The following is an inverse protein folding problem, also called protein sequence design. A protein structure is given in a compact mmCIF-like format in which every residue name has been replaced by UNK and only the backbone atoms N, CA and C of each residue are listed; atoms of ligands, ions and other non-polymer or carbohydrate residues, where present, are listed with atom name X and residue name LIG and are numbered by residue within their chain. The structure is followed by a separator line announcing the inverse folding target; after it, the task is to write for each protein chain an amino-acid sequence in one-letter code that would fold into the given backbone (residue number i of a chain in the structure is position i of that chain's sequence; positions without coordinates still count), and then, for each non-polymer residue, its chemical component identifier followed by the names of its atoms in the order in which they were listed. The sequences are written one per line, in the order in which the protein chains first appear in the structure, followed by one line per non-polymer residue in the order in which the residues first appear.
data_IF_823230993030
#
_entry.id   IF_823230993030
#
_cell.length_a   1.000
_cell.length_b   1.000
_cell.length_c   1.000
_cell.angle_alpha   90.00
_cell.angle_beta   90.00
_cell.angle_gamma   90.00
#
_symmetry.space_group_name_H-M   'P 1'
#
loop_
_entity.id
_entity.type
_entity.pdbx_description
1 polymer ?
#
# COMPACT_ATOMS: atom_id res chain seq x y z
N UNK A 1 -17.57 3.55 9.58
CA UNK A 1 -17.19 2.60 9.06
C UNK A 1 -15.73 2.46 8.92
N UNK A 2 -14.53 1.38 9.24
CA UNK A 2 -13.06 2.20 8.92
C UNK A 2 -12.50 2.00 7.46
N UNK A 3 -11.55 2.36 7.08
CA UNK A 3 -10.96 2.39 6.17
C UNK A 3 -11.00 1.01 5.54
N UNK A 4 -10.70 -0.20 6.19
CA UNK A 4 -10.16 -1.11 5.40
C UNK A 4 -11.87 -2.03 5.43
N UNK A 5 -12.37 -2.67 4.35
CA UNK A 5 -13.23 -3.15 4.43
C UNK A 5 -13.38 -4.87 5.82
N UNK A 6 -12.36 -5.34 5.66
CA UNK A 6 -12.32 -6.49 7.21
C UNK A 6 -11.63 -5.02 8.13
N UNK A 7 -12.66 -5.28 8.98
CA UNK A 7 -12.96 -4.16 10.33
C UNK A 7 -12.97 -4.69 11.42
N UNK A 8 -12.93 -6.18 11.61
CA UNK A 8 -13.56 -7.37 12.95
C UNK A 8 -12.44 -7.59 13.22
N UNK A 9 -11.93 -6.80 15.10
CA UNK A 9 -10.68 -7.07 15.39
C UNK A 9 -10.76 -8.51 15.38
N UNK A 10 -11.38 -9.03 15.83
CA UNK A 10 -11.60 -10.45 16.81
C UNK A 10 -11.31 -11.42 15.09
N UNK A 11 -11.13 -11.06 14.20
CA UNK A 11 -11.05 -11.86 13.21
C UNK A 11 -10.12 -11.73 12.64
N UNK A 12 -9.28 -12.22 12.16
CA UNK A 12 -7.81 -11.73 10.71
C UNK A 12 -8.42 -11.98 10.24
N UNK A 13 -7.93 -11.73 8.74
CA UNK A 13 -8.43 -11.92 7.74
C UNK A 13 -7.63 -13.20 6.84
N UNK A 14 -8.32 -14.03 5.89
CA UNK A 14 -8.20 -15.50 5.34
C UNK A 14 -8.50 -15.15 3.89
N UNK A 15 -7.61 -15.70 3.66
CA UNK A 15 -7.34 -15.65 1.24
C UNK A 15 -9.03 -15.56 1.58
N UNK A 16 -10.07 -16.92 1.47
CA UNK A 16 -11.34 -16.88 1.43
C UNK A 16 -11.79 -15.30 0.78
N UNK A 17 -12.09 -14.82 2.35
CA UNK A 17 -12.50 -13.87 2.86
C UNK A 17 -12.14 -12.23 2.18
N UNK A 18 -10.78 -12.35 1.63
CA UNK A 18 -10.22 -11.33 0.98
C UNK A 18 -9.92 -11.48 -0.55
N UNK A 19 -10.55 -12.38 -0.85
CA UNK A 19 -10.84 -13.16 -2.48
C UNK A 19 -12.16 -11.94 -2.74
N UNK A 20 -13.05 -12.25 -1.58
CA UNK A 20 -14.67 -11.68 -1.93
C UNK A 20 -14.84 -10.61 -1.85
N UNK A 21 -13.82 -9.57 -1.05
CA UNK A 21 -13.80 -8.23 -0.50
C UNK A 21 -12.99 -7.76 -1.43
N UNK A 22 -11.94 -8.10 -2.25
CA UNK A 22 -11.46 -7.56 -3.36
C UNK A 22 -11.82 -8.04 -4.62
N UNK A 23 -12.27 -8.97 -5.09
CA UNK A 23 -13.65 -8.83 -6.17
C UNK A 23 -12.23 -8.92 -7.26
N UNK A 24 -12.38 -8.40 -8.40
CA UNK A 24 -11.53 -8.77 -9.89
C UNK A 24 -10.63 -7.73 -9.12
N UNK A 25 -10.45 -6.72 -7.96
CA UNK A 25 -8.36 -6.43 -7.54
C UNK A 25 -7.67 -7.22 -7.24
N UNK A 26 -8.41 -8.77 -6.89
CA UNK A 26 -7.44 -9.69 -6.48
C UNK A 26 -5.89 -9.79 -7.05
N UNK A 27 -5.96 -9.77 -8.76
CA UNK A 27 -5.52 -9.93 -9.73
C UNK A 27 -4.11 -9.29 -9.08
N UNK A 28 -4.68 -7.80 -8.69
CA UNK A 28 -3.44 -6.28 -8.96
C UNK A 28 -2.89 -6.54 -7.19
N UNK A 29 -3.53 -7.27 -6.49
CA UNK A 29 -3.06 -7.31 -4.72
C UNK A 29 -2.16 -8.44 -5.14
N UNK A 30 -2.62 -9.61 -5.78
CA UNK A 30 -1.21 -10.54 -5.99
C UNK A 30 -0.14 -10.47 -7.00
N UNK A 31 -0.37 -9.65 -7.98
CA UNK A 31 0.49 -8.93 -9.03
C UNK A 31 1.53 -7.98 -7.96
N UNK A 32 1.16 -6.81 -7.19
CA UNK A 32 2.20 -6.05 -6.79
C UNK A 32 2.80 -6.72 -5.59
N UNK A 33 2.27 -7.67 -4.46
CA UNK A 33 3.32 -8.69 -4.22
C UNK A 33 4.54 -9.57 -4.57
N UNK A 34 4.00 -9.90 -6.03
CA UNK A 34 5.05 -10.75 -6.49
C UNK A 34 6.24 -9.64 -7.34
N UNK A 35 5.85 -8.80 -7.31
CA UNK A 35 6.20 -7.26 -8.33
C UNK A 35 7.18 -7.42 -6.92
N UNK A 36 7.01 -6.71 -5.42
CA UNK A 36 7.74 -6.32 -4.51
C UNK A 36 8.78 -7.09 -3.98
N UNK A 37 8.46 -8.57 -3.93
CA UNK A 37 8.98 -9.45 -4.00
C UNK A 37 10.08 -10.06 -4.89
N UNK A 38 9.96 -10.37 -6.11
CA UNK A 38 11.52 -10.23 -7.05
C UNK A 38 11.72 -8.72 -7.20
N UNK A 39 11.61 -7.60 -6.73
CA UNK A 39 12.40 -6.33 -6.77
C UNK A 39 13.32 -6.28 -5.25
N UNK A 40 12.96 -6.80 -4.15
CA UNK A 40 12.92 -5.91 -2.93
C UNK A 40 13.50 -7.46 -2.41
N UNK A 41 12.67 -8.89 -2.41
CA UNK A 41 12.58 -10.40 -1.57
C UNK A 41 14.26 -10.46 -0.87
N UNK A 42 13.82 -11.10 -0.10
CA UNK A 42 12.81 -11.86 0.70
C UNK A 42 11.91 -11.07 1.33
N UNK A 43 10.81 -11.02 1.06
CA UNK A 43 9.43 -10.05 1.94
C UNK A 43 8.94 -11.13 3.11
N UNK A 44 8.42 -10.24 4.33
CA UNK A 44 7.44 -11.21 4.93
C UNK A 44 6.28 -10.29 5.01
N UNK A 45 5.17 -11.40 5.30
CA UNK A 45 3.73 -10.34 4.89
C UNK A 45 3.39 -10.61 6.77
N UNK A 46 2.64 -9.40 7.25
CA UNK A 46 1.74 -9.33 8.32
C UNK A 46 0.56 -9.12 8.52
N UNK A 47 -0.93 -8.96 8.84
CA UNK A 47 -1.84 -8.59 9.10
C UNK A 47 -1.62 -7.92 10.34
N UNK A 48 -2.20 -6.37 10.43
CA UNK A 48 -2.30 -5.42 11.46
C UNK A 48 -3.40 -4.92 11.46
N UNK A 49 -4.22 -4.78 12.47
CA UNK A 49 -5.30 -4.37 13.08
C UNK A 49 -5.00 -2.70 13.57
N UNK A 50 -5.09 -1.95 12.74
CA UNK A 50 -4.69 -0.60 13.25
C UNK A 50 -5.87 0.42 13.86
N UNK A 51 -7.08 -0.06 14.63
CA UNK A 51 -7.76 0.34 15.40
C UNK A 51 -9.46 0.62 14.86
N UNK A 52 -10.15 0.90 15.10
CA UNK A 52 -11.71 0.65 14.46
C UNK A 52 -11.98 1.13 13.61
N UNK A 53 -10.88 2.76 13.28
CA UNK A 53 -11.02 3.59 12.16
C UNK A 53 -10.64 3.44 10.93
N UNK A 54 -9.38 2.63 11.17
CA UNK A 54 -8.49 1.54 10.08
C UNK A 54 -8.86 0.36 9.43
N UNK A 55 -8.89 -0.47 10.45
CA UNK A 55 -9.26 -1.49 10.24
C UNK A 55 -8.01 -2.92 9.92
N UNK A 56 -7.99 -3.90 9.24
CA UNK A 56 -7.12 -4.78 9.19
C UNK A 56 -6.26 -4.62 7.53
N UNK A 57 -5.08 -4.01 7.54
CA UNK A 57 -3.81 -3.84 6.68
C UNK A 57 -2.96 -5.35 6.37
N UNK A 58 -2.23 -5.38 5.48
CA UNK A 58 -1.24 -6.03 5.44
C UNK A 58 -0.03 -5.53 5.28
N UNK A 59 0.75 -5.75 5.91
CA UNK A 59 2.07 -5.06 5.61
C UNK A 59 3.24 -5.85 5.18
N UNK A 60 3.46 -5.08 4.26
CA UNK A 60 4.83 -6.20 3.53
C UNK A 60 6.26 -5.28 3.90
N UNK A 61 7.38 -6.57 4.58
CA UNK A 61 8.24 -5.82 5.27
C UNK A 61 9.67 -6.59 4.74
N UNK A 62 10.64 -5.85 4.27
CA UNK A 62 11.51 -6.43 4.23
C UNK A 62 12.92 -5.94 5.31
N UNK A 63 12.88 -7.16 5.95
CA UNK A 63 13.73 -7.16 7.22
C UNK A 63 12.77 -6.57 8.40
N UNK A 64 13.22 -5.19 8.90
CA UNK A 64 12.28 -4.77 10.03
C UNK A 64 12.09 -3.50 9.47
N UNK A 65 12.21 -3.48 8.03
CA UNK A 65 11.57 -1.96 7.00
C UNK A 65 10.49 -2.47 6.77
N UNK A 66 9.25 -1.78 6.90
CA UNK A 66 7.86 -1.96 6.11
C UNK A 66 8.04 -0.91 4.76
N UNK A 67 7.85 -1.66 3.60
CA UNK A 67 7.88 -1.11 2.40
C UNK A 67 6.25 0.04 2.06
N UNK A 68 5.38 -1.35 2.31
CA UNK A 68 4.08 -0.65 1.84
C UNK A 68 3.06 -1.38 2.92
N UNK A 69 2.08 -0.78 2.74
CA UNK A 69 0.69 -1.47 3.38
C UNK A 69 -0.26 -1.61 2.36
N UNK A 70 -1.27 -3.13 2.26
CA UNK A 70 -2.57 -2.69 1.11
C UNK A 70 -3.74 -2.75 2.06
N UNK A 71 -4.45 -2.14 2.13
CA UNK A 71 -5.59 -1.99 2.53
C UNK A 71 -6.96 -2.48 1.77
N UNK A 72 -7.87 -3.58 2.24
CA UNK A 72 -8.36 -4.27 1.53
C UNK A 72 -9.65 -3.39 1.41
N UNK A 73 -10.55 -2.99 -0.15
CA UNK A 73 -11.80 -2.53 0.13
C UNK A 73 -12.36 -2.92 -0.66
N UNK A 74 -14.04 -2.87 -0.83
CA UNK A 74 -15.23 -3.50 -1.29
C UNK A 74 -14.38 -3.29 -3.24
N UNK A 75 -14.01 -4.06 -3.84
CA UNK A 75 -13.54 -4.70 -5.19
C UNK A 75 -12.23 -3.29 -5.49
N UNK A 76 -11.76 -3.06 -4.47
CA UNK A 76 -10.17 -2.12 -4.49
C UNK A 76 -9.38 -2.73 -3.73
N UNK A 77 -8.37 -1.63 -3.74
CA UNK A 77 -7.74 -1.87 -2.06
C UNK A 77 -6.37 -0.39 -2.27
N UNK A 78 -6.69 0.39 -1.13
CA UNK A 78 -5.29 1.22 -1.19
C UNK A 78 -3.82 0.63 -1.08
N UNK A 79 -3.16 1.62 -0.96
CA UNK A 79 -1.56 1.23 -0.76
C UNK A 79 -0.94 2.53 0.12
N UNK A 80 -0.65 2.05 1.26
CA UNK A 80 -0.02 3.18 2.22
C UNK A 80 1.77 3.22 1.94
N UNK A 81 1.75 4.33 1.75
CA UNK A 81 3.18 4.05 1.91
C UNK A 81 4.04 5.52 2.67
N UNK A 82 4.81 5.30 3.08
CA UNK A 82 5.35 5.99 4.04
C UNK A 82 7.12 6.59 3.44
N UNK A 83 7.49 8.19 2.88
CA UNK A 83 8.36 8.52 2.33
C UNK A 83 9.08 9.18 2.94
N UNK A 84 10.68 9.15 3.21
CA UNK A 84 11.18 10.35 3.61
C UNK A 84 11.50 11.53 2.47
N UNK A 85 11.98 12.20 2.98
CA UNK A 85 12.64 13.72 2.40
C UNK A 85 12.95 13.34 0.78
N UNK A 86 14.26 12.28 0.91
CA UNK A 86 14.85 11.76 0.17
C UNK A 86 14.16 10.86 -1.47
N UNK A 87 13.50 10.25 -0.72
CA UNK A 87 12.30 9.34 -1.71
C UNK A 87 11.61 10.66 -2.34
N UNK A 88 11.29 11.59 -1.86
CA UNK A 88 9.80 12.57 -2.31
C UNK A 88 10.75 13.47 -3.53
N UNK A 89 11.78 13.86 -3.02
CA UNK A 89 12.77 14.55 -4.19
C UNK A 89 13.11 13.73 -5.55
N UNK A 90 13.33 12.52 -5.23
CA UNK A 90 13.68 11.86 -6.35
C UNK A 90 12.06 11.47 -6.77
N UNK A 91 11.03 10.91 -6.16
CA UNK A 91 9.76 10.90 -6.89
C UNK A 91 9.23 12.24 -7.75
N UNK A 92 9.66 13.47 -7.44
CA UNK A 92 9.29 14.89 -8.45
C UNK A 92 10.01 14.80 -9.16
N UNK A 93 10.72 13.83 -9.46
CA UNK A 93 11.94 14.56 -10.65
C UNK A 93 11.26 12.96 -11.95
N UNK A 94 10.57 11.91 -11.16
CA UNK A 94 9.69 11.07 -12.30
C UNK A 94 8.58 11.61 -12.69
N UNK A 95 7.84 10.87 -13.66
CA UNK A 95 6.58 10.94 -14.85
C UNK A 95 5.42 10.43 -13.62
N UNK A 96 5.22 10.53 -12.90
CA UNK A 96 4.01 10.90 -11.88
C UNK A 96 2.97 11.13 -11.79
N UNK A 97 1.99 10.51 -11.80
CA UNK A 97 0.46 11.07 -11.89
C UNK A 97 0.17 12.74 -11.59
N UNK A 98 -0.35 13.30 -11.93
CA UNK A 98 -0.97 14.84 -11.17
C UNK A 98 -1.50 14.29 -9.96
N UNK A 99 -2.49 13.77 -10.35
CA UNK A 99 -3.34 12.85 -8.49
C UNK A 99 -2.55 11.90 -7.27
N UNK A 100 -1.14 11.68 -8.07
CA UNK A 100 -0.06 10.80 -6.94
C UNK A 100 0.44 12.23 -6.62
N UNK A 101 0.82 13.40 -7.31
CA UNK A 101 1.73 14.47 -6.09
C UNK A 101 0.58 15.60 -5.59
N UNK A 102 -0.62 15.20 -5.55
CA UNK A 102 -2.01 15.98 -5.09
C UNK A 102 -2.16 15.11 -3.65
N UNK A 103 -2.04 14.10 -3.52
CA UNK A 103 -2.01 13.23 -2.48
C UNK A 103 -0.68 13.29 -1.23
N UNK A 104 0.59 13.45 -1.86
CA UNK A 104 1.80 14.23 -1.46
C UNK A 104 1.48 15.92 -1.22
N UNK A 105 1.21 15.78 -1.49
CA UNK A 105 0.97 17.79 -1.03
C UNK A 105 -0.06 18.27 0.12
N UNK A 106 -0.99 17.34 0.14
CA UNK A 106 -2.00 16.92 1.24
C UNK A 106 -1.76 16.07 2.17
N UNK A 107 -0.54 15.48 2.17
CA UNK A 107 -0.22 14.03 3.25
C UNK A 107 0.03 15.02 4.42
N UNK A 108 -0.31 14.02 5.56
CA UNK A 108 0.32 14.49 6.62
C UNK A 108 1.90 13.36 6.67
N UNK A 109 2.70 14.28 7.69
CA UNK A 109 3.65 14.32 7.74
C UNK A 109 4.33 13.61 9.52
N UNK A 110 5.10 12.33 9.01
CA UNK A 110 5.26 11.81 10.65
C UNK A 110 6.74 12.07 10.79
N UNK A 111 7.14 11.60 11.92
CA UNK A 111 8.73 11.39 11.82
C UNK A 111 9.59 10.54 11.09
N UNK A 112 8.97 9.58 10.62
CA UNK A 112 9.19 8.74 9.46
C UNK A 112 9.27 9.14 8.04
N UNK A 113 8.67 10.15 7.62
CA UNK A 113 8.21 11.08 6.98
C UNK A 113 6.95 11.26 6.26
N UNK A 114 6.42 11.55 4.96
CA UNK A 114 4.96 11.91 4.83
C UNK A 114 4.23 10.33 4.44
N UNK A 115 3.11 10.76 4.66
CA UNK A 115 2.64 8.91 4.61
C UNK A 115 1.34 9.54 3.70
N UNK A 116 1.09 8.28 3.23
CA UNK A 116 -0.64 8.72 1.46
C UNK A 116 -0.42 7.48 1.35
N UNK A 117 -1.72 7.09 0.71
CA UNK A 117 -2.36 5.86 -0.02
C UNK A 117 -3.04 6.25 -1.37
N UNK A 118 -2.36 5.30 -2.17
CA UNK A 118 -2.76 5.29 -3.62
C UNK A 118 -4.17 4.28 -3.43
N UNK A 119 -5.34 4.63 -4.09
CA UNK A 119 -5.94 3.88 -4.92
C UNK A 119 -5.42 2.72 -5.56
N UNK A 120 -6.03 1.67 -5.69
CA UNK A 120 -5.49 0.66 -6.84
C UNK A 120 -7.03 -0.13 -7.37
N UNK A 121 -7.03 -0.10 -8.50
CA UNK A 121 -8.65 -0.39 -9.30
C UNK A 121 -7.89 -1.28 -10.61
N UNK A 122 -6.56 -0.64 -11.21
CA UNK A 122 -5.76 -1.26 -12.96
C UNK A 122 -4.64 -1.51 -12.46
N UNK A 123 -4.01 -2.14 -13.55
CA UNK A 123 -2.81 -2.10 -13.76
C UNK A 123 -2.04 -0.94 -13.89
N UNK A 124 -2.41 0.15 -14.45
CA UNK A 124 -2.01 1.78 -14.34
C UNK A 124 -1.36 1.97 -12.76
N UNK A 125 -3.07 1.65 -12.29
CA UNK A 125 -2.29 2.12 -10.72
C UNK A 125 -0.79 1.31 -10.27
N UNK A 126 -0.73 0.03 -10.35
CA UNK A 126 0.20 -0.77 -10.26
C UNK A 126 2.11 0.08 -10.54
N UNK A 127 1.68 -0.01 -11.70
CA UNK A 127 2.92 0.41 -12.28
C UNK A 127 2.97 2.27 -11.68
N UNK A 128 2.05 3.06 -11.39
CA UNK A 128 2.62 3.95 -10.16
C UNK A 128 3.43 3.40 -9.02
N UNK A 129 2.37 2.46 -8.57
CA UNK A 129 2.78 2.10 -7.52
C UNK A 129 4.43 1.72 -7.21
N UNK A 130 4.56 0.96 -8.41
CA UNK A 130 6.33 0.35 -8.82
C UNK A 130 6.83 1.84 -8.57
N UNK A 131 6.37 2.90 -9.22
CA UNK A 131 7.49 4.21 -9.47
C UNK A 131 7.99 4.70 -7.80
N UNK A 132 6.49 4.68 -7.28
CA UNK A 132 6.80 5.23 -5.71
C UNK A 132 8.12 4.38 -5.12
N UNK A 133 7.25 3.19 -4.73
CA UNK A 133 8.36 2.18 -4.31
C UNK A 133 9.83 2.26 -4.15
N UNK A 134 9.99 2.35 -5.78
CA UNK A 134 11.31 2.50 -6.73
C UNK A 134 12.24 3.60 -5.56
N UNK A 135 11.54 4.55 -5.80
CA UNK A 135 11.92 5.91 -4.31
C UNK A 135 12.01 5.71 -3.78
N UNK A 136 11.02 4.94 -2.84
CA UNK A 136 11.35 4.72 -1.43
C UNK A 136 12.71 3.96 -1.47
N UNK A 137 12.78 2.69 -1.90
CA UNK A 137 14.46 1.86 -2.01
C UNK A 137 15.55 2.20 -2.16
N UNK A 138 15.54 3.22 -3.28
CA UNK A 138 16.42 3.85 -3.88
C UNK A 138 17.35 4.28 -2.99
#
# INVERSE_FOLDING_TARGET
MALSALDDKDVEPIAGELAKVLGPSEEWWHYLIARMEASYGPLSEAWSFSGAKYGWNLRLRQKNRTILNLIPQNHAFLVGVVLGDRALALLRREDVNPGTLLLIDEAPRYGEGTGFRIPVTSAADCTEIEIVIEAKMS
#
